data_IF_455938686155
#
_entry.id   IF_455938686155
#
_cell.length_a   1.000
_cell.length_b   1.000
_cell.length_c   1.000
_cell.angle_alpha   90.00
_cell.angle_beta   90.00
_cell.angle_gamma   90.00
#
_symmetry.space_group_name_H-M   'P 1'
#
loop_
_entity.id
_entity.type
_entity.pdbx_description
1 polymer ?
#
# COMPACT_ATOMS: atom_id res chain seq x y z
N UNK A 1 -5.81 25.33 -25.85
CA UNK A 1 -6.25 23.95 -25.15
C UNK A 1 -4.96 23.34 -24.32
N UNK A 2 -4.79 23.56 -23.07
CA UNK A 2 -3.62 23.40 -22.47
C UNK A 2 -4.06 21.43 -22.13
N UNK A 3 -3.07 20.53 -22.97
CA UNK A 3 -3.66 18.88 -22.11
C UNK A 3 -3.47 19.21 -20.79
N UNK A 4 -4.59 18.32 -20.06
CA UNK A 4 -4.59 18.04 -19.03
C UNK A 4 -3.32 16.81 -18.98
N UNK A 5 -2.29 16.91 -18.28
CA UNK A 5 -1.23 16.01 -17.97
C UNK A 5 -2.51 14.70 -17.31
N UNK A 6 -2.27 13.54 -18.02
CA UNK A 6 -2.83 12.58 -16.76
C UNK A 6 -1.98 12.63 -15.86
N UNK A 7 -3.03 12.40 -14.69
CA UNK A 7 -2.20 12.33 -13.56
C UNK A 7 -1.44 11.28 -13.32
N UNK A 8 -0.08 11.41 -12.95
CA UNK A 8 0.96 10.36 -12.72
C UNK A 8 0.49 9.50 -11.98
N UNK A 9 -0.52 7.98 -11.90
CA UNK A 9 -1.06 7.31 -11.35
C UNK A 9 0.31 6.71 -10.43
N UNK A 10 0.39 6.99 -8.84
CA UNK A 10 1.59 7.02 -8.00
C UNK A 10 1.51 5.18 -8.44
N UNK A 11 2.63 4.27 -8.24
CA UNK A 11 2.70 2.76 -8.43
C UNK A 11 3.53 2.29 -7.01
N UNK A 12 2.86 1.59 -6.83
CA UNK A 12 3.14 0.24 -5.72
C UNK A 12 4.59 -0.65 -6.27
N UNK A 13 5.29 -0.74 -5.49
CA UNK A 13 6.21 -2.21 -5.39
C UNK A 13 5.61 -3.41 -4.67
N UNK A 14 5.18 -4.46 -5.60
CA UNK A 14 5.06 -5.50 -4.32
C UNK A 14 5.74 -6.27 -4.65
N UNK A 15 6.25 -7.20 -3.18
CA UNK A 15 7.06 -8.34 -3.35
C UNK A 15 6.67 -9.63 -2.74
N UNK A 16 6.28 -10.52 -3.43
CA UNK A 16 5.76 -11.79 -3.04
C UNK A 16 6.92 -13.09 -3.08
N UNK A 17 7.17 -13.48 -1.58
CA UNK A 17 7.88 -14.27 -1.75
C UNK A 17 7.42 -15.71 -1.36
N UNK A 18 8.02 -16.75 -0.51
CA UNK A 18 7.27 -17.97 0.12
C UNK A 18 7.15 -17.82 1.66
N UNK A 19 6.31 -17.15 2.28
CA UNK A 19 5.71 -16.65 3.51
C UNK A 19 5.99 -15.59 3.98
N UNK A 20 6.31 -14.74 2.76
CA UNK A 20 6.21 -12.99 2.59
C UNK A 20 5.72 -12.21 1.58
N UNK A 21 4.92 -11.06 1.93
CA UNK A 21 4.59 -10.54 0.95
C UNK A 21 4.42 -8.78 1.38
N UNK A 22 4.38 -7.88 0.68
CA UNK A 22 4.90 -6.53 1.09
C UNK A 22 4.06 -5.63 -0.09
N UNK A 23 3.38 -4.37 0.23
CA UNK A 23 3.29 -3.59 -0.81
C UNK A 23 4.05 -2.60 -0.11
N UNK A 24 5.00 -1.69 -1.09
CA UNK A 24 5.35 -0.24 -0.63
C UNK A 24 4.71 0.69 -1.52
N UNK A 25 4.21 1.94 -0.88
CA UNK A 25 3.68 2.71 -1.63
C UNK A 25 4.13 3.98 -1.17
N UNK A 26 5.06 4.82 -2.33
CA UNK A 26 5.13 6.21 -2.13
C UNK A 26 4.19 6.96 -1.82
N UNK A 27 4.57 7.75 -1.02
CA UNK A 27 3.51 9.34 -0.85
C UNK A 27 4.72 10.61 -1.48
N UNK A 28 3.70 11.69 -1.81
CA UNK A 28 4.13 13.21 -1.81
C UNK A 28 3.80 14.06 -1.14
N UNK A 29 2.71 13.95 -0.48
CA UNK A 29 2.17 14.92 0.25
C UNK A 29 1.57 14.48 1.17
N UNK A 30 0.85 14.86 2.38
CA UNK A 30 0.80 14.87 3.91
C UNK A 30 -1.03 14.33 3.89
N UNK A 31 -2.04 14.65 2.76
CA UNK A 31 -2.80 13.88 2.18
C UNK A 31 -2.80 12.84 2.18
N UNK A 32 -2.20 12.48 1.13
CA UNK A 32 -2.04 10.94 0.31
C UNK A 32 -1.84 9.98 1.48
N UNK A 33 -0.82 10.47 2.31
CA UNK A 33 0.06 9.61 3.09
C UNK A 33 -1.32 9.49 4.44
N UNK A 34 -2.04 10.41 4.98
CA UNK A 34 -3.22 10.10 5.65
C UNK A 34 -4.06 9.31 4.93
N UNK A 35 -4.27 9.59 3.60
CA UNK A 35 -5.39 8.76 3.07
C UNK A 35 -5.03 7.16 2.36
N UNK A 36 -3.43 6.78 2.35
CA UNK A 36 -3.12 5.48 2.73
C UNK A 36 -2.94 4.96 4.35
N UNK A 37 -2.63 5.80 5.46
CA UNK A 37 -2.87 4.77 6.56
C UNK A 37 -4.46 4.72 6.99
N UNK A 38 -5.51 5.94 6.42
CA UNK A 38 -6.81 5.46 6.68
C UNK A 38 -7.23 4.41 6.36
N UNK A 39 -7.01 3.61 4.58
CA UNK A 39 -7.77 2.91 4.00
C UNK A 39 -6.57 1.60 4.47
N UNK A 40 -5.28 1.50 5.09
CA UNK A 40 -5.13 0.10 5.58
C UNK A 40 -6.15 0.11 6.83
N UNK A 41 -6.10 1.04 7.50
CA UNK A 41 -6.67 0.63 9.12
C UNK A 41 -8.28 0.40 8.78
N UNK A 42 -8.98 0.86 7.26
CA UNK A 42 -10.31 0.19 7.11
C UNK A 42 -10.30 -1.30 6.82
N UNK A 43 -9.22 -1.39 6.10
CA UNK A 43 -9.52 -2.71 5.49
C UNK A 43 -8.73 -3.78 6.80
N UNK A 44 -7.85 -3.38 7.65
CA UNK A 44 -7.58 -4.36 8.82
C UNK A 44 -8.96 -4.30 9.12
N UNK A 45 -9.41 -3.01 9.46
CA UNK A 45 -10.49 -3.84 10.32
C UNK A 45 -12.02 -4.95 10.06
N UNK A 46 -11.90 -4.52 8.77
CA UNK A 46 -12.80 -4.80 7.57
C UNK A 46 -12.37 -6.56 7.67
N UNK A 47 -11.11 -6.99 7.29
CA UNK A 47 -10.66 -8.12 7.35
C UNK A 47 -10.37 -8.87 8.27
N UNK A 48 -10.06 -8.19 9.41
CA UNK A 48 -9.34 -8.75 10.70
C UNK A 48 -8.24 -9.67 10.75
N UNK A 49 -7.35 -8.86 9.51
CA UNK A 49 -5.79 -9.28 9.80
C UNK A 49 -4.69 -7.86 9.89
N UNK A 50 -3.77 -8.73 10.68
CA UNK A 50 -3.04 -7.52 11.27
C UNK A 50 -1.50 -7.38 10.72
N UNK A 51 -1.40 -6.76 9.11
CA UNK A 51 -0.09 -6.50 8.76
C UNK A 51 1.14 -5.44 9.38
N UNK A 52 1.92 -5.89 9.12
CA UNK A 52 2.77 -4.97 9.85
C UNK A 52 3.10 -3.42 9.15
N UNK A 53 2.34 -2.21 9.75
CA UNK A 53 2.96 -1.39 8.58
C UNK A 53 3.83 -0.18 9.20
N UNK A 54 4.67 -0.04 8.03
CA UNK A 54 5.65 1.04 8.77
C UNK A 54 5.88 2.06 7.66
N UNK A 55 6.07 3.13 8.41
CA UNK A 55 6.23 4.32 7.58
C UNK A 55 7.78 4.53 7.98
N UNK A 56 8.27 5.03 6.73
CA UNK A 56 9.21 5.94 6.74
C UNK A 56 9.32 7.12 5.70
N UNK A 57 9.74 8.17 6.33
CA UNK A 57 9.63 9.92 6.17
C UNK A 57 10.88 9.92 5.60
N UNK A 58 11.16 10.37 4.33
CA UNK A 58 12.20 11.14 3.41
C UNK A 58 12.20 12.38 3.68
N UNK A 59 10.92 13.01 3.56
CA UNK A 59 10.64 14.49 3.88
C UNK A 59 9.54 15.25 4.70
N UNK A 60 9.45 16.25 5.40
CA UNK A 60 7.85 16.61 5.71
C UNK A 60 6.69 16.40 4.71
N UNK A 61 7.13 16.21 3.47
CA UNK A 61 5.82 15.52 2.50
C UNK A 61 5.98 14.42 1.97
N UNK A 62 6.82 14.09 2.01
CA UNK A 62 7.79 12.72 1.19
C UNK A 62 7.94 11.60 1.67
N UNK A 63 7.91 10.43 1.10
CA UNK A 63 8.30 8.98 2.38
C UNK A 63 7.81 7.83 1.71
N UNK A 64 7.24 6.83 1.93
CA UNK A 64 6.59 5.49 1.68
C UNK A 64 6.10 4.95 2.67
N UNK A 65 5.04 4.34 2.51
CA UNK A 65 4.71 3.42 3.65
C UNK A 65 4.26 2.21 3.14
N UNK A 66 5.62 0.87 4.06
CA UNK A 66 5.24 -0.36 3.68
C UNK A 66 4.18 -1.40 4.58
N UNK A 67 3.08 -2.18 4.24
CA UNK A 67 2.45 -2.58 4.08
C UNK A 67 3.13 -4.32 3.97
N UNK A 68 3.05 -4.78 5.06
CA UNK A 68 4.02 -6.27 5.09
C UNK A 68 2.78 -7.72 6.31
N UNK A 69 3.39 -8.43 5.15
CA UNK A 69 2.84 -9.90 5.95
C UNK A 69 4.08 -10.78 6.34
N UNK A 70 3.99 -11.05 7.06
CA UNK A 70 5.74 -11.88 6.94
C UNK A 70 5.23 -12.76 8.30
N UNK A 71 5.57 -14.49 8.24
CA UNK A 71 5.79 -15.55 8.73
C UNK A 71 4.57 -16.63 8.38
N UNK A 72 4.90 -17.59 9.22
CA UNK A 72 3.75 -18.58 8.38
C UNK A 72 1.98 -18.25 8.82
N UNK A 73 2.06 -17.88 9.59
CA UNK A 73 0.34 -17.62 9.54
C UNK A 73 0.11 -16.45 8.27
N UNK A 74 0.05 -16.15 7.59
CA UNK A 74 0.54 -15.20 6.67
C UNK A 74 0.60 -15.63 4.84
N UNK A 75 0.71 -17.19 5.15
CA UNK A 75 0.62 -17.64 3.99
C UNK A 75 -0.54 -18.02 3.34
N UNK A 76 -1.41 -16.84 3.51
CA UNK A 76 -2.74 -17.12 3.08
C UNK A 76 -3.63 -16.49 2.08
N UNK A 77 -4.09 -17.11 0.83
CA UNK A 77 -5.19 -15.75 -0.29
C UNK A 77 -5.16 -14.78 0.35
N UNK A 78 -5.56 -14.66 1.93
CA UNK A 78 -6.45 -13.15 2.25
C UNK A 78 -5.38 -12.32 2.64
N UNK A 79 -4.15 -12.50 2.66
CA UNK A 79 -2.85 -11.12 2.74
C UNK A 79 -3.04 -10.81 0.85
N UNK A 80 -2.93 -11.70 -0.07
CA UNK A 80 -2.75 -11.50 -1.20
C UNK A 80 -4.40 -10.09 -1.37
N UNK A 81 -5.50 -10.73 -0.75
CA UNK A 81 -6.45 -10.43 -1.00
C UNK A 81 -6.54 -8.52 -0.41
N UNK A 82 -6.03 -9.19 0.62
CA UNK A 82 -5.74 -7.59 1.40
C UNK A 82 -4.97 -6.40 0.97
N UNK A 83 -3.85 -6.96 -0.21
CA UNK A 83 -2.51 -5.96 -0.95
C UNK A 83 -3.25 -5.79 -1.49
N UNK A 84 -4.50 -6.49 -3.00
CA UNK A 84 -5.13 -6.38 -3.98
C UNK A 84 -6.07 -5.21 -3.70
N UNK A 85 -6.49 -5.53 -2.21
CA UNK A 85 -8.24 -4.48 -1.91
C UNK A 85 -7.20 -3.05 -1.72
N UNK A 86 -5.83 -2.95 -1.10
CA UNK A 86 -5.21 -1.77 -0.98
C UNK A 86 -4.64 -1.23 -1.98
N UNK A 87 -4.28 -1.94 -3.16
CA UNK A 87 -3.93 -1.16 -4.30
C UNK A 87 -4.86 -0.68 -4.99
N UNK A 88 -6.02 -1.56 -5.68
CA UNK A 88 -7.49 -0.89 -6.07
C UNK A 88 -8.18 0.08 -5.26
N UNK A 89 -8.19 0.48 -3.83
CA UNK A 89 -8.73 1.10 -3.24
C UNK A 89 -8.12 2.92 -3.59
N UNK A 90 -7.10 2.76 -3.94
CA UNK A 90 -6.18 3.91 -3.66
C UNK A 90 -5.54 4.30 -5.31
N UNK A 91 -6.43 3.62 -6.26
CA UNK A 91 -6.30 3.64 -7.87
C UNK A 91 -4.81 3.54 -8.13
N UNK A 92 -4.39 2.74 -7.22
CA UNK A 92 -2.46 2.23 -7.56
C UNK A 92 -2.45 1.29 -9.02
N UNK A 93 -2.20 1.64 -9.75
CA UNK A 93 -1.35 0.83 -10.72
C UNK A 93 0.26 0.20 -10.27
N UNK A 94 0.03 -0.97 -10.06
CA UNK A 94 1.15 -1.70 -9.58
C UNK A 94 2.18 -2.89 -10.59
N UNK A 95 2.92 -3.06 -10.31
CA UNK A 95 4.12 -3.48 -11.60
C UNK A 95 4.84 -4.79 -10.10
N UNK A 96 4.61 -6.26 -10.33
CA UNK A 96 5.66 -7.15 -9.97
C UNK A 96 6.51 -7.24 -10.41
#
# INVERSE_FOLDING_TARGET
MNPVKKSQKEKAVVRMEEGYMRATIPYSSVEYRNLVLSIVSNITKETKLHPECIERQDTATKGFITVEFSGEEYMHRDSGDYITKLLHTLDIDYTD
#
